data_IF_631383465955
#
_entry.id   IF_631383465955
#
_cell.length_a   1.000
_cell.length_b   1.000
_cell.length_c   1.000
_cell.angle_alpha   90.00
_cell.angle_beta   90.00
_cell.angle_gamma   90.00
#
_symmetry.space_group_name_H-M   'P 1'
#
loop_
_entity.id
_entity.type
_entity.pdbx_description
1 polymer ?
#
# COMPACT_ATOMS: atom_id res chain seq x y z
N UNK A 1 22.66 3.54 -18.78
CA UNK A 1 23.41 4.38 -18.72
C UNK A 1 24.69 3.26 -18.08
N UNK A 2 25.41 2.58 -19.43
CA UNK A 2 27.04 1.86 -19.24
C UNK A 2 27.85 3.13 -18.28
N UNK A 3 27.91 2.39 -17.09
CA UNK A 3 28.71 2.68 -16.40
C UNK A 3 29.77 1.50 -16.94
N UNK A 4 31.02 2.48 -17.35
CA UNK A 4 32.38 1.47 -18.48
C UNK A 4 33.37 1.94 -16.53
N UNK A 5 33.20 0.88 -16.05
CA UNK A 5 34.04 0.66 -14.32
C UNK A 5 35.62 0.17 -15.50
N UNK A 6 36.61 1.23 -15.57
CA UNK A 6 37.89 0.77 -15.55
C UNK A 6 38.27 -0.29 -14.47
N UNK A 7 38.23 -1.68 -14.70
CA UNK A 7 38.75 -2.39 -13.49
C UNK A 7 39.88 -2.64 -13.38
N UNK A 8 41.04 -2.03 -12.77
CA UNK A 8 41.85 -1.65 -12.61
C UNK A 8 42.76 -0.63 -13.38
N UNK A 9 44.20 -0.81 -13.27
CA UNK A 9 44.87 0.22 -14.10
C UNK A 9 45.24 -0.61 -15.20
N UNK A 10 45.09 -0.17 -16.76
CA UNK A 10 45.71 -0.96 -17.76
C UNK A 10 46.75 -1.42 -17.29
N UNK A 11 47.18 -2.97 -17.08
CA UNK A 11 48.31 -3.27 -17.06
C UNK A 11 48.74 -3.41 -18.67
N UNK A 12 50.04 -2.86 -18.28
CA UNK A 12 50.73 -2.43 -19.28
C UNK A 12 51.36 -4.03 -19.93
N UNK A 13 50.17 -5.16 -20.09
CA UNK A 13 50.53 -6.15 -20.96
C UNK A 13 50.85 -5.29 -22.26
N UNK A 14 52.50 -4.25 -22.32
CA UNK A 14 52.96 -4.00 -23.32
C UNK A 14 53.39 -5.16 -23.98
N UNK A 15 52.66 -6.12 -24.38
CA UNK A 15 52.87 -6.91 -25.45
C UNK A 15 52.04 -6.70 -26.89
N UNK A 16 52.32 -5.41 -27.37
CA UNK A 16 53.22 -5.63 -28.61
C UNK A 16 53.45 -5.09 -29.11
N UNK A 17 54.46 -4.39 -29.85
CA UNK A 17 55.12 -3.72 -31.03
C UNK A 17 54.82 -4.66 -31.74
N UNK A 18 54.51 -4.67 -32.85
CA UNK A 18 53.96 -5.69 -33.60
C UNK A 18 54.39 -5.46 -35.42
N UNK A 19 54.69 -5.60 -36.12
CA UNK A 19 54.94 -5.46 -38.33
C UNK A 19 53.60 -5.51 -38.26
N UNK A 20 53.67 -4.16 -39.06
CA UNK A 20 51.80 -3.90 -39.31
C UNK A 20 51.72 -4.87 -40.70
N UNK A 21 50.29 -5.22 -40.47
CA UNK A 21 50.14 -6.25 -41.34
C UNK A 21 49.89 -8.10 -40.70
N UNK A 22 50.57 -7.67 -39.72
CA UNK A 22 50.68 -9.17 -39.03
C UNK A 22 49.31 -9.34 -37.71
N UNK A 23 48.89 -10.26 -37.25
CA UNK A 23 48.05 -10.88 -36.81
C UNK A 23 48.19 -10.42 -34.94
N UNK A 24 47.31 -9.65 -34.71
CA UNK A 24 47.33 -9.34 -33.02
C UNK A 24 47.84 -10.69 -32.26
N UNK A 25 48.44 -10.98 -31.02
CA UNK A 25 48.17 -12.18 -30.28
C UNK A 25 48.06 -11.34 -28.65
N UNK A 26 47.29 -11.12 -28.44
CA UNK A 26 47.31 -10.99 -26.54
C UNK A 26 47.83 -11.99 -25.81
N UNK A 27 48.87 -12.11 -25.26
CA UNK A 27 49.47 -13.47 -24.63
C UNK A 27 48.75 -13.76 -23.06
N UNK A 28 48.16 -12.71 -22.63
CA UNK A 28 47.69 -12.55 -21.27
C UNK A 28 46.02 -12.66 -20.95
N UNK A 29 45.72 -12.11 -22.13
CA UNK A 29 44.12 -11.70 -21.60
C UNK A 29 43.20 -12.30 -22.04
N UNK A 30 42.97 -13.88 -21.82
CA UNK A 30 42.68 -14.97 -21.31
C UNK A 30 42.48 -15.22 -20.14
N UNK A 31 43.86 -15.32 -19.73
CA UNK A 31 44.12 -15.40 -17.75
C UNK A 31 43.34 -14.47 -16.81
N UNK A 32 43.32 -13.25 -17.52
CA UNK A 32 42.81 -11.78 -17.16
C UNK A 32 41.06 -12.16 -17.03
N UNK A 33 40.68 -12.43 -18.08
CA UNK A 33 38.92 -12.72 -18.33
C UNK A 33 38.73 -13.48 -17.42
N UNK A 34 39.44 -15.27 -17.15
CA UNK A 34 39.36 -15.77 -16.44
C UNK A 34 39.54 -15.18 -15.30
N UNK A 35 40.39 -14.58 -14.53
CA UNK A 35 40.44 -13.94 -13.35
C UNK A 35 39.49 -13.28 -13.12
N UNK A 36 38.94 -12.18 -13.91
CA UNK A 36 37.02 -11.71 -13.50
C UNK A 36 36.39 -12.19 -13.58
N UNK A 37 36.33 -12.98 -14.23
CA UNK A 37 35.46 -14.58 -13.81
C UNK A 37 34.95 -14.99 -12.64
N UNK A 38 36.02 -15.34 -12.32
CA UNK A 38 36.42 -16.09 -11.07
C UNK A 38 35.88 -15.20 -9.74
N UNK A 39 35.81 -13.78 -10.24
CA UNK A 39 35.35 -12.82 -9.23
C UNK A 39 34.06 -11.99 -9.44
N UNK A 40 33.25 -13.11 -9.96
CA UNK A 40 31.55 -13.04 -10.09
C UNK A 40 31.16 -11.89 -11.57
N UNK A 41 32.07 -11.70 -11.94
CA UNK A 41 32.34 -11.33 -13.56
C UNK A 41 31.71 -12.14 -14.73
N UNK A 42 30.71 -11.08 -15.77
CA UNK A 42 30.31 -12.04 -16.82
C UNK A 42 30.84 -11.38 -17.89
N UNK A 43 31.86 -11.84 -18.78
CA UNK A 43 32.34 -11.19 -20.17
C UNK A 43 31.36 -11.33 -21.10
N UNK A 44 31.27 -10.48 -21.80
CA UNK A 44 29.90 -10.26 -22.65
C UNK A 44 30.16 -9.39 -23.89
N UNK A 45 31.19 -8.85 -24.16
CA UNK A 45 31.65 -8.38 -25.23
C UNK A 45 33.25 -7.70 -25.34
N UNK A 46 33.57 -7.90 -26.66
CA UNK A 46 35.07 -7.05 -26.85
C UNK A 46 35.43 -6.54 -28.21
N UNK A 47 35.78 -5.64 -27.96
CA UNK A 47 36.73 -5.16 -29.36
C UNK A 47 37.51 -5.68 -30.09
N UNK A 48 38.34 -6.39 -29.04
CA UNK A 48 39.10 -7.73 -30.18
C UNK A 48 39.08 -8.73 -30.48
N UNK A 49 39.46 -9.09 -31.74
CA UNK A 49 38.77 -10.36 -32.70
C UNK A 49 39.88 -11.11 -33.10
N UNK A 50 40.13 -12.02 -33.14
CA UNK A 50 41.51 -12.98 -33.22
C UNK A 50 41.88 -12.83 -34.69
N UNK A 51 40.99 -11.93 -35.88
CA UNK A 51 41.70 -11.58 -37.20
C UNK A 51 42.49 -10.43 -36.97
N UNK A 52 42.22 -9.58 -35.81
CA UNK A 52 42.83 -8.19 -35.89
C UNK A 52 44.63 -8.50 -36.10
N UNK A 53 44.53 -6.93 -36.71
CA UNK A 53 46.23 -6.91 -37.27
C UNK A 53 46.85 -5.45 -36.95
N UNK A 54 47.57 -5.45 -36.48
CA UNK A 54 49.08 -4.60 -36.48
C UNK A 54 49.09 -3.44 -37.74
N UNK A 55 47.96 -1.59 -37.37
CA UNK A 55 48.43 -1.00 -37.57
C UNK A 55 49.78 -0.12 -38.21
N UNK A 56 49.43 0.80 -38.93
CA UNK A 56 50.70 2.01 -38.88
C UNK A 56 50.56 3.41 -37.10
N UNK A 57 49.34 2.94 -36.64
CA UNK A 57 49.20 3.79 -35.38
C UNK A 57 48.50 2.82 -33.95
N UNK A 58 48.85 3.28 -33.20
CA UNK A 58 48.27 3.07 -32.02
C UNK A 58 46.82 2.51 -32.20
N UNK A 59 46.51 1.52 -31.61
CA UNK A 59 45.41 0.69 -31.57
C UNK A 59 44.96 0.37 -30.08
N UNK A 60 43.77 0.82 -29.65
CA UNK A 60 43.27 0.86 -28.24
C UNK A 60 41.49 -0.83 -28.43
N UNK A 61 41.90 -1.54 -27.63
CA UNK A 61 40.90 -2.47 -27.50
C UNK A 61 40.73 -2.35 -26.07
N UNK A 62 39.03 -2.84 -26.29
CA UNK A 62 38.01 -2.74 -24.78
C UNK A 62 37.65 -4.04 -24.62
N UNK A 63 37.60 -4.79 -23.13
CA UNK A 63 37.03 -5.44 -22.79
C UNK A 63 36.02 -5.13 -21.53
N UNK A 64 34.61 -5.81 -22.31
CA UNK A 64 33.22 -5.34 -21.35
C UNK A 64 32.77 -6.71 -20.65
N UNK A 65 32.66 -6.02 -19.27
CA UNK A 65 31.91 -6.93 -18.22
C UNK A 65 30.78 -6.28 -17.81
N UNK A 66 30.17 -7.64 -16.94
CA UNK A 66 28.78 -7.18 -15.81
C UNK A 66 28.83 -7.81 -14.74
N UNK A 67 28.74 -7.31 -13.79
CA UNK A 67 28.23 -8.18 -12.24
C UNK A 67 27.25 -9.51 -12.66
N UNK A 68 27.72 -10.89 -12.38
CA UNK A 68 26.80 -11.81 -12.37
C UNK A 68 25.59 -10.98 -11.25
N UNK A 69 24.52 -11.48 -11.34
CA UNK A 69 23.53 -11.71 -10.23
C UNK A 69 23.04 -13.19 -9.39
N UNK A 70 22.77 -13.11 -8.34
CA UNK A 70 21.90 -14.36 -8.06
C UNK A 70 20.91 -13.91 -7.38
N UNK A 71 19.58 -15.20 -7.93
CA UNK A 71 18.41 -14.97 -7.21
C UNK A 71 18.52 -15.84 -6.05
N UNK A 72 17.94 -15.19 -4.59
CA UNK A 72 18.03 -15.68 -3.60
C UNK A 72 17.09 -16.06 -3.16
N UNK A 73 16.80 -17.24 -2.92
CA UNK A 73 14.97 -17.91 -2.11
C UNK A 73 15.33 -18.23 -0.92
N UNK A 74 14.24 -18.96 -0.42
CA UNK A 74 13.92 -19.88 0.60
C UNK A 74 14.64 -20.58 0.71
N UNK A 75 15.20 -21.56 -0.06
CA UNK A 75 16.18 -22.91 -0.11
C UNK A 75 17.36 -22.73 -0.42
N UNK A 76 18.33 -20.74 -0.66
CA UNK A 76 19.35 -20.94 -1.08
C UNK A 76 19.91 -21.00 -0.12
N UNK A 77 20.90 -21.62 0.10
CA UNK A 77 22.45 -22.32 1.54
C UNK A 77 22.85 -20.69 1.81
N UNK A 78 23.28 -20.70 2.82
CA UNK A 78 23.31 -19.52 3.85
C UNK A 78 24.96 -19.00 3.59
N UNK A 79 25.42 -20.23 2.90
CA UNK A 79 26.71 -19.67 2.92
C UNK A 79 27.23 -19.62 1.03
N UNK A 80 26.00 -19.58 0.17
CA UNK A 80 25.87 -19.21 -1.14
C UNK A 80 25.03 -17.81 -1.01
N UNK A 81 25.04 -17.02 0.35
CA UNK A 81 24.58 -16.38 -0.15
C UNK A 81 25.57 -14.86 -0.01
N UNK A 82 25.63 -13.61 -0.50
CA UNK A 82 27.03 -12.81 -0.62
C UNK A 82 26.54 -12.34 1.13
N UNK A 83 28.32 -11.86 1.63
CA UNK A 83 28.29 -11.72 2.66
C UNK A 83 28.58 -9.84 3.28
N UNK A 84 28.52 -9.32 3.79
CA UNK A 84 28.51 -7.94 4.20
C UNK A 84 29.72 -7.70 4.95
N UNK A 85 30.43 -6.26 5.10
CA UNK A 85 31.27 -6.60 5.14
C UNK A 85 32.02 -6.91 7.12
N UNK A 86 30.99 -7.24 7.82
CA UNK A 86 30.46 -8.08 9.21
C UNK A 86 30.47 -9.70 9.06
N UNK A 87 30.09 -9.87 8.02
CA UNK A 87 30.26 -10.94 7.80
C UNK A 87 28.86 -12.14 7.47
N UNK A 88 28.01 -11.57 7.97
CA UNK A 88 26.54 -11.49 7.56
C UNK A 88 25.68 -11.47 6.58
N UNK A 89 25.08 -12.93 6.19
CA UNK A 89 24.57 -12.85 4.87
C UNK A 89 23.68 -11.85 4.61
N UNK A 90 23.89 -10.87 3.57
CA UNK A 90 23.08 -9.32 2.91
C UNK A 90 21.43 -9.53 2.68
N UNK A 91 21.10 -10.68 2.80
CA UNK A 91 19.80 -11.42 2.62
C UNK A 91 19.64 -12.65 3.45
N UNK A 92 18.98 -13.00 4.74
CA UNK A 92 18.82 -13.72 4.93
C UNK A 92 17.67 -14.57 4.22
N UNK A 93 18.12 -15.96 3.98
CA UNK A 93 16.96 -16.76 3.16
C UNK A 93 15.68 -16.95 3.72
N UNK A 94 15.92 -17.42 5.06
CA UNK A 94 15.09 -17.38 6.03
C UNK A 94 13.30 -16.61 6.34
N UNK A 95 14.24 -15.33 5.96
CA UNK A 95 13.31 -13.59 5.79
C UNK A 95 12.50 -13.65 4.54
N UNK A 96 13.08 -14.76 3.42
CA UNK A 96 11.95 -14.93 2.31
C UNK A 96 10.93 -16.08 2.42
N UNK A 97 11.14 -16.49 3.33
CA UNK A 97 10.04 -17.57 3.97
C UNK A 97 8.98 -17.12 4.76
N UNK A 98 7.78 -16.69 4.58
CA UNK A 98 6.39 -16.39 5.64
C UNK A 98 5.50 -17.15 5.76
N UNK A 99 4.94 -18.00 6.83
CA UNK A 99 4.38 -19.03 7.09
C UNK A 99 3.09 -18.02 8.77
N UNK A 100 1.98 -18.29 8.32
CA UNK A 100 0.89 -17.83 8.97
C UNK A 100 -0.17 -18.78 9.63
N UNK A 101 -0.05 -19.40 10.99
CA UNK A 101 -1.25 -20.31 11.41
C UNK A 101 -1.58 -19.93 11.91
N UNK A 102 -2.90 -20.49 12.29
CA UNK A 102 -4.27 -20.12 13.34
C UNK A 102 -4.94 -21.30 13.61
N UNK A 103 -5.26 -21.71 14.50
CA UNK A 103 -5.90 -22.89 14.99
C UNK A 103 -7.71 -22.37 15.68
N UNK A 104 -8.41 -23.01 15.27
CA UNK A 104 -10.08 -22.61 15.36
C UNK A 104 -10.37 -23.72 16.56
N UNK A 105 -10.45 -23.32 17.99
CA UNK A 105 -11.39 -24.30 18.92
C UNK A 105 -12.77 -24.25 19.14
N UNK A 106 -13.41 -25.37 19.32
CA UNK A 106 -14.65 -25.35 19.43
C UNK A 106 -14.93 -25.75 21.03
N UNK A 107 -15.46 -25.10 22.20
CA UNK A 107 -15.23 -25.21 23.33
C UNK A 107 -17.10 -24.96 24.03
N UNK A 108 -16.99 -26.17 25.19
CA UNK A 108 -18.45 -25.16 26.22
C UNK A 108 -18.32 -23.92 26.98
N UNK A 109 -19.13 -23.35 26.97
CA UNK A 109 -19.55 -22.26 27.66
C UNK A 109 -19.13 -22.30 29.27
N UNK A 110 -18.08 -23.00 30.20
CA UNK A 110 -17.96 -23.57 31.08
C UNK A 110 -16.28 -23.37 31.55
N UNK A 111 -15.72 -23.12 32.55
CA UNK A 111 -14.72 -22.77 33.61
C UNK A 111 -13.67 -23.97 32.48
N UNK A 112 -14.18 -24.88 32.37
CA UNK A 112 -12.97 -25.82 32.15
C UNK A 112 -12.70 -25.38 30.15
N UNK A 113 -13.35 -24.99 29.53
CA UNK A 113 -13.64 -24.90 28.42
C UNK A 113 -13.65 -26.39 27.51
N UNK A 114 -14.47 -27.11 27.79
CA UNK A 114 -14.59 -28.74 27.27
C UNK A 114 -14.49 -28.65 25.46
N UNK A 115 -13.83 -29.73 24.69
CA UNK A 115 -13.81 -29.65 23.81
C UNK A 115 -15.04 -30.23 23.24
N UNK A 116 -15.80 -29.29 22.24
CA UNK A 116 -17.06 -30.07 21.23
C UNK A 116 -16.83 -31.01 20.39
N UNK A 117 -15.45 -30.38 19.25
CA UNK A 117 -15.13 -31.01 18.07
C UNK A 117 -13.57 -30.57 17.82
N UNK A 118 -13.46 -31.38 17.04
CA UNK A 118 -12.09 -31.60 16.42
C UNK A 118 -11.55 -30.17 16.11
N UNK A 119 -10.69 -29.52 16.33
CA UNK A 119 -9.54 -28.10 16.33
C UNK A 119 -9.73 -27.84 14.07
N UNK A 120 -9.74 -26.76 14.08
CA UNK A 120 -9.62 -26.61 12.46
C UNK A 120 -8.38 -25.74 12.42
N UNK A 121 -6.77 -26.17 12.17
CA UNK A 121 -5.93 -25.41 11.52
C UNK A 121 -6.16 -24.91 10.48
N UNK A 122 -5.72 -23.91 10.31
CA UNK A 122 -5.35 -22.90 9.17
C UNK A 122 -4.10 -23.00 9.09
N UNK A 123 -3.74 -22.64 8.01
CA UNK A 123 -2.02 -22.44 7.36
C UNK A 123 -1.93 -21.58 6.23
N UNK A 124 -1.16 -20.49 5.70
CA UNK A 124 -0.77 -19.97 4.70
C UNK A 124 0.81 -19.77 4.64
N UNK A 125 1.37 -19.41 3.82
CA UNK A 125 2.89 -19.88 3.31
C UNK A 125 3.28 -18.78 2.55
N UNK A 126 3.71 -17.59 2.89
CA UNK A 126 4.48 -16.83 1.17
C UNK A 126 6.01 -17.13 1.37
N UNK A 127 6.44 -17.19 0.10
CA UNK A 127 7.77 -17.57 -0.45
C UNK A 127 8.45 -16.42 -1.40
N UNK A 128 9.37 -15.54 -0.84
CA UNK A 128 9.80 -14.42 -1.87
C UNK A 128 11.03 -15.03 -2.46
N UNK A 129 11.37 -14.06 -3.29
CA UNK A 129 12.50 -13.62 -3.92
C UNK A 129 13.17 -12.41 -3.76
N UNK A 130 14.82 -12.44 -4.07
CA UNK A 130 15.29 -11.30 -4.59
C UNK A 130 16.74 -11.33 -5.14
N UNK A 131 17.36 -10.86 -5.95
CA UNK A 131 17.92 -10.75 -6.92
C UNK A 131 19.08 -9.94 -6.14
N UNK A 132 20.67 -10.57 -5.80
CA UNK A 132 21.76 -9.69 -5.45
C UNK A 132 22.86 -9.64 -5.88
N UNK A 133 23.49 -8.46 -6.72
CA UNK A 133 24.70 -7.88 -7.42
C UNK A 133 25.74 -8.77 -6.65
N UNK A 134 26.55 -10.26 -7.21
CA UNK A 134 27.41 -10.57 -6.36
C UNK A 134 28.80 -9.44 -6.02
N UNK A 135 28.98 -8.92 -7.20
CA UNK A 135 30.06 -7.77 -6.81
C UNK A 135 29.96 -6.78 -5.53
N UNK A 136 28.82 -6.10 -5.74
CA UNK A 136 28.34 -4.95 -4.96
C UNK A 136 28.18 -5.24 -3.71
N UNK A 137 27.30 -6.54 -3.39
CA UNK A 137 26.40 -6.75 -2.40
C UNK A 137 25.62 -6.07 -2.14
N UNK A 138 24.76 -5.84 -2.93
CA UNK A 138 23.40 -4.76 -3.22
C UNK A 138 22.24 -6.05 -3.82
N UNK A 139 21.11 -5.38 -3.75
CA UNK A 139 19.79 -5.98 -4.16
C UNK A 139 19.90 -5.34 -5.22
N UNK A 140 19.22 -5.76 -6.47
CA UNK A 140 19.52 -5.35 -7.70
C UNK A 140 18.24 -6.00 -8.64
N UNK A 141 17.84 -5.46 -9.96
CA UNK A 141 16.98 -5.97 -10.58
C UNK A 141 18.01 -6.81 -11.79
N UNK A 142 17.42 -7.89 -12.19
CA UNK A 142 18.34 -8.52 -13.21
C UNK A 142 17.99 -8.08 -14.83
N UNK A 143 18.89 -8.08 -15.27
CA UNK A 143 18.73 -8.03 -16.73
C UNK A 143 19.49 -9.43 -18.16
N UNK A 144 18.78 -9.80 -19.19
CA UNK A 144 19.14 -11.00 -19.79
C UNK A 144 19.75 -9.83 -20.86
N UNK A 145 21.36 -10.24 -21.26
CA UNK A 145 22.15 -9.90 -22.18
C UNK A 145 22.98 -11.06 -22.71
N UNK A 146 23.23 -10.92 -24.08
CA UNK A 146 24.19 -11.97 -24.42
C UNK A 146 25.78 -12.04 -23.86
N UNK A 147 26.21 -13.14 -23.63
CA UNK A 147 27.90 -13.29 -23.12
C UNK A 147 28.64 -12.83 -24.28
N UNK A 148 29.82 -13.31 -24.15
CA UNK A 148 31.00 -13.08 -25.42
C UNK A 148 30.89 -14.33 -26.46
N UNK A 149 29.93 -15.42 -26.13
CA UNK A 149 29.86 -16.70 -26.65
C UNK A 149 28.49 -16.62 -27.39
N UNK A 150 27.45 -15.77 -27.17
CA UNK A 150 26.36 -15.33 -27.65
C UNK A 150 25.29 -16.33 -26.62
N UNK A 151 25.59 -16.72 -25.71
CA UNK A 151 24.15 -17.03 -24.57
C UNK A 151 23.52 -16.18 -23.83
N UNK A 152 22.64 -16.86 -23.71
CA UNK A 152 21.74 -15.69 -22.76
C UNK A 152 21.91 -15.87 -21.15
N UNK A 153 22.42 -15.06 -20.66
CA UNK A 153 22.89 -14.65 -19.23
C UNK A 153 22.10 -13.74 -18.40
N UNK A 154 22.05 -13.87 -16.77
CA UNK A 154 21.39 -13.24 -16.53
C UNK A 154 22.83 -12.19 -15.52
N UNK A 155 22.47 -10.46 -15.79
CA UNK A 155 23.48 -9.90 -14.94
C UNK A 155 22.53 -8.85 -14.52
N UNK A 156 23.37 -8.03 -13.03
CA UNK A 156 22.66 -7.34 -12.24
C UNK A 156 23.04 -5.49 -12.90
N UNK A 157 21.68 -5.31 -12.72
CA UNK A 157 21.54 -3.47 -12.95
C UNK A 157 21.97 -2.60 -12.12
N UNK A 158 22.04 -1.31 -12.59
CA UNK A 158 22.00 -0.56 -11.05
C UNK A 158 20.74 0.10 -10.34
N UNK A 159 19.53 -0.68 -10.46
CA UNK A 159 18.27 -0.36 -10.03
C UNK A 159 18.30 -1.11 -9.06
N UNK A 160 17.90 -0.75 -7.88
CA UNK A 160 17.26 -1.36 -6.66
C UNK A 160 16.46 -2.58 -6.82
N UNK A 161 16.70 -3.96 -6.18
CA UNK A 161 15.84 -4.75 -6.20
C UNK A 161 15.09 -5.16 -4.78
N UNK A 162 13.87 -5.00 -4.89
CA UNK A 162 13.07 -5.49 -4.03
C UNK A 162 12.57 -6.99 -3.78
N UNK A 163 12.03 -7.19 -2.70
CA UNK A 163 11.57 -8.97 -2.55
C UNK A 163 10.19 -8.72 -3.53
N UNK A 164 10.21 -10.01 -4.30
CA UNK A 164 9.07 -10.05 -5.21
C UNK A 164 8.58 -11.31 -4.48
N UNK A 165 7.28 -11.33 -4.16
CA UNK A 165 6.62 -12.52 -3.19
C UNK A 165 5.66 -13.13 -4.54
N UNK A 166 5.44 -14.58 -4.10
CA UNK A 166 4.63 -15.61 -5.19
C UNK A 166 3.33 -15.32 -5.19
N UNK A 167 2.53 -14.41 -4.24
CA UNK A 167 1.33 -13.94 -3.76
C UNK A 167 1.41 -12.72 -2.95
N UNK A 168 1.05 -11.86 -3.26
CA UNK A 168 0.39 -10.37 -2.67
C UNK A 168 -0.62 -10.33 -1.38
N UNK A 169 -1.51 -11.72 -2.04
CA UNK A 169 -2.36 -11.63 -0.58
C UNK A 169 -2.74 -12.93 -0.57
N UNK A 170 -2.99 -13.87 0.61
CA UNK A 170 -3.53 -15.06 0.55
C UNK A 170 -4.74 -14.89 1.92
N UNK A 171 -5.88 -15.76 2.00
CA UNK A 171 -6.71 -15.75 3.09
C UNK A 171 -6.56 -16.69 3.65
N UNK A 172 -7.21 -16.85 4.43
CA UNK A 172 -7.70 -17.93 6.06
C UNK A 172 -9.26 -17.83 5.80
N UNK A 173 -9.95 -19.05 5.50
CA UNK A 173 -11.76 -18.87 5.20
C UNK A 173 -12.10 -18.48 6.83
N UNK A 174 -13.22 -18.13 6.56
CA UNK A 174 -14.55 -17.96 7.36
C UNK A 174 -14.60 -19.17 8.15
N UNK A 175 -14.89 -19.48 9.47
CA UNK A 175 -15.19 -20.89 10.38
C UNK A 175 -16.39 -20.51 10.71
N UNK A 176 -17.67 -20.93 10.03
CA UNK A 176 -18.86 -20.93 10.83
C UNK A 176 -19.61 -22.65 11.33
N UNK A 177 -19.35 -22.80 12.21
CA UNK A 177 -19.98 -23.87 12.91
C UNK A 177 -20.90 -23.78 13.40
N UNK A 178 -22.22 -23.25 13.07
CA UNK A 178 -23.38 -22.92 14.04
C UNK A 178 -23.73 -23.55 15.69
N UNK A 179 -23.99 -25.20 15.27
CA UNK A 179 -24.87 -26.17 15.99
C UNK A 179 -23.85 -27.11 16.07
N UNK A 180 -23.38 -27.90 17.27
CA UNK A 180 -23.23 -29.07 17.46
C UNK A 180 -23.19 -30.38 18.07
N UNK A 181 -23.28 -31.49 18.02
CA UNK A 181 -24.61 -32.53 18.42
C UNK A 181 -23.30 -33.38 18.89
N UNK A 182 -23.64 -33.91 20.02
CA UNK A 182 -22.93 -35.06 20.17
C UNK A 182 -23.62 -36.26 20.96
N UNK A 183 -23.60 -37.13 20.72
CA UNK A 183 -24.30 -38.67 20.51
C UNK A 183 -23.56 -39.56 21.63
N UNK A 184 -24.38 -40.37 22.67
CA UNK A 184 -23.25 -41.31 23.37
C UNK A 184 -22.56 -42.22 22.59
N UNK A 185 -21.63 -41.90 22.74
CA UNK A 185 -20.16 -42.80 22.77
C UNK A 185 -19.44 -41.52 21.73
N UNK A 186 -19.47 -40.68 21.58
CA UNK A 186 -18.92 -39.44 20.76
C UNK A 186 -17.34 -39.06 21.69
N UNK A 187 -16.75 -39.28 20.55
CA UNK A 187 -14.84 -38.78 21.22
C UNK A 187 -15.63 -37.88 21.99
N UNK A 188 -16.34 -36.73 22.22
CA UNK A 188 -16.12 -35.56 23.05
C UNK A 188 -17.55 -35.32 23.69
N UNK A 189 -17.73 -36.87 24.09
CA UNK A 189 -19.03 -36.93 24.84
C UNK A 189 -18.33 -37.58 25.82
N UNK A 190 -17.67 -36.87 26.68
CA UNK A 190 -16.75 -37.60 27.97
C UNK A 190 -17.54 -37.79 29.33
N UNK A 191 -18.67 -37.27 29.17
CA UNK A 191 -19.97 -37.71 30.66
C UNK A 191 -21.01 -37.41 29.62
N UNK A 192 -22.38 -37.75 30.29
CA UNK A 192 -23.87 -38.39 29.94
C UNK A 192 -24.19 -36.28 30.21
N UNK A 193 -23.81 -35.72 30.72
CA UNK A 193 -24.28 -33.94 30.60
C UNK A 193 -23.96 -33.59 29.29
N UNK A 194 -22.63 -34.08 28.21
CA UNK A 194 -21.75 -33.48 27.39
C UNK A 194 -22.65 -34.12 25.87
N UNK A 195 -23.90 -34.80 26.28
CA UNK A 195 -24.98 -35.97 24.88
C UNK A 195 -25.57 -34.24 24.94
N UNK A 196 -26.01 -33.96 23.72
CA UNK A 196 -27.01 -32.98 23.26
C UNK A 196 -26.82 -32.07 22.28
N UNK A 197 -27.50 -31.16 21.72
CA UNK A 197 -27.33 -29.93 21.03
C UNK A 197 -27.03 -29.01 21.68
N UNK A 198 -25.51 -28.15 20.98
CA UNK A 198 -24.96 -26.79 21.14
C UNK A 198 -24.95 -26.34 20.67
N UNK A 199 -25.37 -25.01 21.52
CA UNK A 199 -25.21 -23.73 19.85
C UNK A 199 -23.91 -22.67 20.24
N UNK A 200 -23.64 -22.14 19.25
CA UNK A 200 -22.81 -21.18 19.03
C UNK A 200 -22.96 -20.18 20.07
N UNK A 201 -22.56 -19.52 20.89
CA UNK A 201 -23.11 -18.19 21.80
C UNK A 201 -21.79 -17.35 21.78
N UNK A 202 -20.05 -17.18 21.36
CA UNK A 202 -19.39 -16.23 21.20
C UNK A 202 -18.65 -17.07 20.48
N UNK A 203 -17.33 -15.61 19.94
CA UNK A 203 -15.74 -15.80 19.45
C UNK A 203 -16.54 -16.09 17.96
N UNK A 204 -15.38 -15.20 17.06
CA UNK A 204 -15.78 -15.39 15.60
C UNK A 204 -14.09 -15.96 15.11
N UNK A 205 -14.47 -16.69 13.83
CA UNK A 205 -13.52 -17.02 13.17
C UNK A 205 -14.12 -16.58 11.72
N UNK A 206 -13.79 -15.06 11.57
CA UNK A 206 -13.91 -14.43 10.14
C UNK A 206 -12.72 -14.77 9.17
N UNK A 207 -13.22 -14.62 8.24
CA UNK A 207 -12.23 -14.42 6.75
C UNK A 207 -10.84 -13.56 7.73
N UNK A 208 -9.84 -13.72 7.15
CA UNK A 208 -8.77 -13.22 6.99
C UNK A 208 -7.92 -12.97 5.74
N UNK A 209 -7.60 -11.73 5.07
CA UNK A 209 -6.40 -11.50 4.11
C UNK A 209 -5.30 -10.88 4.65
N UNK A 210 -4.21 -12.15 3.99
CA UNK A 210 -2.90 -11.84 5.24
C UNK A 210 -1.75 -11.25 4.10
N UNK A 211 -1.13 -10.51 4.35
CA UNK A 211 0.14 -10.57 3.08
C UNK A 211 1.54 -10.77 4.17
N UNK A 212 2.68 -10.71 3.28
CA UNK A 212 3.52 -11.37 3.35
C UNK A 212 4.43 -10.53 5.02
N UNK A 213 4.26 -9.53 5.04
CA UNK A 213 4.16 -8.06 6.58
C UNK A 213 3.05 -8.54 7.25
N UNK A 214 2.17 -9.30 7.44
CA UNK A 214 1.54 -9.25 8.36
C UNK A 214 1.66 -10.20 9.83
N UNK A 215 0.96 -9.80 11.10
CA UNK A 215 1.44 -10.46 11.89
C UNK A 215 0.74 -11.72 12.00
N UNK A 216 1.23 -13.06 12.89
CA UNK A 216 0.22 -13.55 12.95
C UNK A 216 -0.80 -13.86 13.53
N UNK A 217 -1.52 -14.44 12.89
CA UNK A 217 -3.03 -14.24 13.51
C UNK A 217 -3.14 -15.17 14.62
N UNK A 218 -3.99 -14.72 15.76
CA UNK A 218 -4.21 -15.54 16.89
C UNK A 218 -5.12 -16.94 16.92
N UNK A 219 -4.80 -17.59 17.63
CA UNK A 219 -5.72 -18.90 17.90
C UNK A 219 -7.23 -18.35 18.47
N UNK A 220 -8.21 -18.77 17.88
CA UNK A 220 -9.74 -18.57 18.25
C UNK A 220 -10.78 -19.94 18.75
N UNK A 221 -11.08 -19.14 19.87
CA UNK A 221 -12.13 -20.23 20.46
C UNK A 221 -13.40 -19.97 20.16
N UNK A 222 -14.16 -20.58 19.15
CA UNK A 222 -15.92 -20.49 19.52
C UNK A 222 -16.45 -21.19 20.65
N UNK A 223 -17.35 -20.51 21.01
CA UNK A 223 -17.72 -21.08 22.43
C UNK A 223 -19.74 -21.70 22.48
N UNK A 224 -19.86 -22.64 23.23
CA UNK A 224 -21.40 -22.60 23.00
C UNK A 224 -21.87 -23.36 23.83
N UNK A 225 -23.13 -22.96 24.38
CA UNK A 225 -24.15 -23.12 25.21
C UNK A 225 -24.68 -24.52 24.54
N UNK A 226 -25.18 -25.52 25.83
CA UNK A 226 -26.07 -26.40 25.62
C UNK A 226 -27.80 -25.81 25.27
N UNK A 227 -28.23 -26.39 24.25
CA UNK A 227 -29.75 -26.48 24.30
C UNK A 227 -30.43 -26.88 25.38
N UNK A 228 -31.16 -25.54 26.19
CA UNK A 228 -31.66 -25.98 27.59
C UNK A 228 -33.09 -27.16 27.40
N UNK A 229 -33.69 -27.48 26.24
CA UNK A 229 -34.73 -28.09 25.94
C UNK A 229 -35.10 -29.52 25.74
N UNK A 230 -33.56 -29.94 25.62
CA UNK A 230 -33.19 -31.34 25.24
C UNK A 230 -33.54 -32.05 27.02
N UNK A 231 -35.01 -32.10 27.55
CA UNK A 231 -35.25 -32.98 27.93
C UNK A 231 -36.40 -34.42 27.32
N UNK A 232 -35.58 -35.18 26.51
CA UNK A 232 -36.72 -36.31 25.78
C UNK A 232 -36.99 -35.24 24.75
N UNK A 233 -37.53 -36.31 23.80
CA UNK A 233 -37.90 -35.83 22.22
C UNK A 233 -39.34 -35.41 22.13
N UNK A 234 -39.55 -33.55 22.22
CA UNK A 234 -41.02 -33.35 21.74
C UNK A 234 -40.41 -32.73 20.07
N UNK A 235 -41.18 -33.12 19.01
CA UNK A 235 -40.86 -32.83 18.00
C UNK A 235 -41.94 -31.74 17.06
N UNK A 236 -41.73 -30.74 18.10
CA UNK A 236 -42.77 -29.59 17.76
C UNK A 236 -42.08 -28.16 18.76
N UNK A 237 -41.08 -27.74 18.52
CA UNK A 237 -40.52 -26.70 18.52
C UNK A 237 -40.42 -25.66 17.37
N UNK A 238 -41.04 -24.66 17.29
CA UNK A 238 -41.49 -23.41 16.80
C UNK A 238 -39.96 -22.99 16.94
N UNK A 239 -39.00 -22.99 15.88
CA UNK A 239 -38.21 -22.18 14.89
C UNK A 239 -38.10 -20.56 15.54
N UNK A 240 -37.22 -20.22 16.53
CA UNK A 240 -37.49 -18.21 16.95
C UNK A 240 -37.57 -17.99 15.46
N UNK A 241 -38.18 -17.61 15.11
CA UNK A 241 -38.59 -16.65 13.51
C UNK A 241 -37.42 -15.53 14.07
N UNK A 242 -36.42 -15.77 12.82
CA UNK A 242 -35.43 -14.64 12.81
C UNK A 242 -35.79 -13.88 11.73
N UNK A 243 -35.67 -12.63 11.99
CA UNK A 243 -36.02 -11.36 11.22
C UNK A 243 -35.00 -10.62 10.74
N UNK A 244 -34.56 -10.80 9.54
CA UNK A 244 -33.13 -10.30 8.62
C UNK A 244 -33.83 -8.85 8.07
N UNK A 245 -33.46 -7.79 8.69
CA UNK A 245 -33.37 -6.74 8.15
C UNK A 245 -31.89 -5.98 7.78
N UNK A 246 -31.89 -5.22 6.16
CA UNK A 246 -31.14 -4.63 5.60
C UNK A 246 -30.89 -3.56 6.02
N UNK A 247 -29.64 -2.71 6.46
CA UNK A 247 -29.54 -1.21 6.87
C UNK A 247 -28.98 -1.41 5.69
N UNK A 248 -28.61 0.57 5.39
CA UNK A 248 -28.31 1.06 4.20
C UNK A 248 -27.75 2.67 4.84
N UNK A 249 -26.69 2.63 4.39
CA UNK A 249 -25.67 3.86 4.75
C UNK A 249 -25.41 4.04 3.49
N UNK A 250 -25.93 5.79 3.14
CA UNK A 250 -25.35 6.35 2.00
C UNK A 250 -24.89 7.61 1.66
N UNK A 251 -23.51 7.62 1.37
CA UNK A 251 -22.22 8.85 1.29
C UNK A 251 -22.24 9.81 0.46
N UNK A 252 -22.47 10.89 0.12
CA UNK A 252 -22.61 11.61 -0.69
C UNK A 252 -21.20 13.14 -0.74
N UNK A 253 -20.62 13.44 -1.54
CA UNK A 253 -20.30 14.39 -2.02
C UNK A 253 -20.54 15.68 -2.75
N UNK A 254 -20.63 16.45 -3.07
CA UNK A 254 -20.78 17.47 -4.47
C UNK A 254 -19.93 18.26 -4.68
N UNK A 255 -19.14 18.44 -5.61
CA UNK A 255 -18.80 19.18 -5.89
C UNK A 255 -19.55 20.29 -6.74
N UNK A 256 -19.19 21.51 -6.94
CA UNK A 256 -19.65 23.12 -7.07
C UNK A 256 -19.06 23.56 -8.27
N UNK A 257 -19.26 24.10 -9.53
CA UNK A 257 -18.19 24.68 -10.24
C UNK A 257 -19.01 26.06 -10.18
N UNK A 258 -17.85 27.19 -10.33
CA UNK A 258 -18.24 28.66 -10.37
C UNK A 258 -16.98 29.37 -10.85
N UNK A 259 -16.90 30.45 -11.14
CA UNK A 259 -16.08 31.28 -12.17
C UNK A 259 -16.15 32.92 -11.68
N UNK A 260 -15.04 33.50 -12.09
CA UNK A 260 -14.72 34.62 -11.24
C UNK A 260 -14.59 35.34 -12.63
N UNK A 261 -14.47 36.44 -13.14
CA UNK A 261 -14.09 37.29 -14.71
C UNK A 261 -12.96 38.70 -13.67
N UNK A 262 -12.92 38.67 -12.28
CA UNK A 262 -13.04 39.87 -11.62
C UNK A 262 -12.10 40.04 -10.38
N UNK A 263 -11.39 38.81 -10.67
CA UNK A 263 -10.23 38.62 -9.29
C UNK A 263 -10.67 38.22 -7.98
N UNK A 264 -12.15 37.49 -7.66
CA UNK A 264 -12.92 36.86 -7.18
C UNK A 264 -13.83 37.43 -6.52
N UNK A 265 -14.17 38.80 -7.07
CA UNK A 265 -15.67 39.63 -6.54
C UNK A 265 -16.72 38.76 -6.59
N UNK A 266 -16.76 38.85 -8.21
CA UNK A 266 -18.10 38.24 -8.43
C UNK A 266 -17.94 36.16 -8.77
N UNK A 267 -19.27 35.95 -8.42
CA UNK A 267 -19.12 34.23 -8.73
C UNK A 267 -20.49 34.19 -9.55
N UNK A 268 -19.88 33.24 -10.49
CA UNK A 268 -21.03 32.86 -12.07
C UNK A 268 -21.23 31.27 -11.53
N UNK A 269 -22.19 30.65 -11.56
CA UNK A 269 -22.42 29.57 -12.00
C UNK A 269 -21.40 28.48 -13.31
N UNK A 270 -20.32 27.82 -13.56
CA UNK A 270 -19.88 27.20 -14.17
C UNK A 270 -19.95 25.63 -14.94
N UNK A 271 -20.27 25.75 -15.73
CA UNK A 271 -20.55 24.06 -16.31
C UNK A 271 -19.57 23.02 -16.54
N UNK A 272 -18.51 23.66 -15.16
CA UNK A 272 -17.10 22.70 -15.84
C UNK A 272 -16.98 21.34 -14.98
N UNK A 273 -18.10 20.67 -14.79
CA UNK A 273 -18.45 19.26 -14.28
C UNK A 273 -18.08 18.30 -15.73
N UNK A 274 -17.75 16.94 -15.24
CA UNK A 274 -17.81 15.89 -16.54
C UNK A 274 -19.13 15.83 -17.16
N UNK A 275 -20.30 15.68 -16.78
CA UNK A 275 -21.22 15.88 -17.45
C UNK A 275 -21.87 17.17 -17.38
N UNK A 276 -21.36 18.23 -17.79
CA UNK A 276 -21.25 19.75 -18.47
C UNK A 276 -22.42 20.45 -17.33
N UNK A 277 -22.71 20.33 -16.37
CA UNK A 277 -23.52 21.09 -15.17
C UNK A 277 -22.31 21.37 -14.64
N UNK A 278 -23.16 22.49 -13.35
CA UNK A 278 -22.34 23.77 -12.85
C UNK A 278 -22.57 22.82 -11.44
N UNK A 279 -22.95 21.49 -11.10
CA UNK A 279 -22.41 20.83 -10.23
C UNK A 279 -22.35 19.22 -10.09
N UNK A 280 -22.06 18.40 -9.51
CA UNK A 280 -21.58 17.05 -9.44
C UNK A 280 -21.64 16.18 -8.16
N UNK A 281 -22.49 15.73 -8.21
CA UNK A 281 -23.15 14.73 -7.36
C UNK A 281 -22.49 13.39 -7.45
N UNK A 282 -21.57 12.79 -6.30
CA UNK A 282 -21.06 11.30 -5.94
C UNK A 282 -22.06 10.75 -4.91
N UNK A 283 -21.93 9.54 -5.15
CA UNK A 283 -22.60 8.83 -4.17
C UNK A 283 -22.31 7.59 -3.90
N UNK A 284 -21.84 6.75 -3.07
CA UNK A 284 -21.45 5.62 -2.45
C UNK A 284 -22.53 5.17 -1.53
N UNK A 285 -23.14 3.53 -1.74
CA UNK A 285 -24.27 3.36 -1.27
C UNK A 285 -23.74 1.79 -0.24
N UNK A 286 -23.19 1.52 0.77
CA UNK A 286 -22.96 0.63 1.93
C UNK A 286 -24.47 0.12 2.23
N UNK A 287 -24.45 -1.17 2.51
CA UNK A 287 -25.10 -2.31 3.07
C UNK A 287 -25.01 -2.94 3.92
N UNK A 288 -25.68 -3.64 4.85
CA UNK A 288 -25.46 -4.25 5.70
C UNK A 288 -26.32 -5.46 6.66
N UNK A 289 -26.81 -6.69 6.97
CA UNK A 289 -27.83 -6.94 7.47
C UNK A 289 -27.39 -7.12 8.99
N UNK A 290 -28.46 -6.96 9.50
CA UNK A 290 -28.94 -6.97 10.44
C UNK A 290 -29.88 -8.32 10.99
N UNK A 291 -29.84 -9.47 11.43
CA UNK A 291 -30.18 -10.54 12.73
C UNK A 291 -30.97 -10.11 13.68
N UNK A 292 -31.93 -10.25 13.60
CA UNK A 292 -32.70 -10.50 15.17
C UNK A 292 -33.63 -11.09 15.52
N UNK A 293 -33.94 -11.54 17.10
CA UNK A 293 -35.15 -12.22 16.89
C UNK A 293 -35.76 -11.64 18.29
N UNK A 294 -37.73 -11.13 17.92
CA UNK A 294 -38.22 -10.83 18.63
C UNK A 294 -39.21 -12.30 20.02
N UNK A 295 -38.69 -11.92 21.07
CA UNK A 295 -38.80 -12.88 22.26
C UNK A 295 -40.64 -12.32 22.25
N UNK A 296 -41.48 -13.80 23.62
CA UNK A 296 -42.56 -13.45 23.48
C UNK A 296 -43.21 -12.00 24.16
N UNK A 297 -42.15 -11.52 24.78
CA UNK A 297 -42.49 -10.30 25.87
C UNK A 297 -42.20 -9.10 24.36
N UNK A 298 -42.06 -9.13 23.39
CA UNK A 298 -41.94 -8.22 22.44
C UNK A 298 -40.68 -7.31 22.17
N UNK A 299 -39.50 -7.94 22.87
CA UNK A 299 -37.77 -7.54 22.73
C UNK A 299 -37.29 -8.00 22.07
N UNK A 300 -36.78 -7.21 20.79
CA UNK A 300 -36.18 -7.59 20.05
C UNK A 300 -34.74 -7.13 20.49
N UNK A 301 -34.04 -8.87 20.32
CA UNK A 301 -32.31 -9.07 20.40
C UNK A 301 -31.93 -9.14 19.06
N UNK A 302 -30.31 -8.72 19.20
CA UNK A 302 -29.89 -8.49 17.77
C UNK A 302 -28.79 -9.93 17.70
N UNK A 303 -29.04 -10.67 16.86
CA UNK A 303 -28.28 -11.96 17.10
C UNK A 303 -26.73 -11.86 16.16
N UNK A 304 -26.92 -11.04 14.79
CA UNK A 304 -25.60 -10.71 14.10
C UNK A 304 -25.91 -9.53 13.64
N UNK A 305 -24.96 -8.81 12.99
CA UNK A 305 -24.56 -7.44 12.47
C UNK A 305 -23.61 -7.93 11.64
N UNK A 306 -23.84 -7.80 9.76
CA UNK A 306 -22.49 -8.09 9.27
C UNK A 306 -21.83 -6.79 8.97
N UNK A 307 -20.53 -7.11 8.60
CA UNK A 307 -19.80 -5.50 7.83
C UNK A 307 -20.66 -5.08 7.03
N UNK A 308 -20.30 -3.94 6.68
CA UNK A 308 -20.54 -3.05 5.33
C UNK A 308 -19.87 -3.33 4.07
N UNK A 309 -21.39 -3.83 3.40
CA UNK A 309 -20.31 -3.98 1.84
C UNK A 309 -21.22 -3.04 0.85
N UNK A 310 -19.91 -2.46 -0.53
CA UNK A 310 -20.40 -1.87 -1.24
C UNK A 310 -19.85 -1.94 -2.54
N UNK A 311 -20.37 -1.71 -3.65
CA UNK A 311 -20.17 -2.47 -4.74
C UNK A 311 -19.07 -1.86 -5.09
N UNK A 312 -18.88 -0.48 -4.74
CA UNK A 312 -18.02 0.57 -4.91
C UNK A 312 -17.40 1.58 -3.40
N UNK A 313 -16.20 0.96 -2.80
CA UNK A 313 -16.00 1.66 -1.58
C UNK A 313 -15.52 3.44 -1.67
N UNK A 314 -15.42 3.26 -2.91
CA UNK A 314 -14.49 4.75 -3.11
C UNK A 314 -15.22 5.51 -3.88
N UNK A 315 -15.14 6.93 -3.52
CA UNK A 315 -15.73 8.01 -4.58
C UNK A 315 -14.77 8.71 -5.51
N UNK A 316 -14.76 8.27 -6.79
CA UNK A 316 -13.85 8.19 -7.62
C UNK A 316 -13.30 9.40 -8.12
N UNK A 317 -12.30 9.52 -8.42
CA UNK A 317 -11.62 11.01 -9.20
C UNK A 317 -12.55 11.54 -9.59
N UNK A 318 -12.58 13.10 -9.95
CA UNK A 318 -13.33 13.58 -10.76
C UNK A 318 -12.90 14.79 -11.33
N UNK A 319 -12.69 14.78 -12.56
CA UNK A 319 -11.78 15.98 -13.57
C UNK A 319 -12.98 16.73 -14.06
N UNK A 320 -12.12 18.04 -13.61
CA UNK A 320 -13.00 19.79 -14.12
C UNK A 320 -12.82 19.34 -15.87
N UNK A 321 -13.87 20.19 -16.21
CA UNK A 321 -13.22 20.42 -17.91
C UNK A 321 -12.20 21.51 -18.00
N UNK A 322 -11.43 21.54 -18.66
CA UNK A 322 -10.26 22.36 -19.56
C UNK A 322 -10.81 24.01 -19.40
N UNK A 323 -10.31 24.95 -18.54
CA UNK A 323 -10.54 26.41 -18.19
C UNK A 323 -11.74 27.57 -19.71
N UNK A 324 -10.48 26.43 -20.95
CA UNK A 324 -10.85 27.41 -22.11
C UNK A 324 -12.36 26.71 -22.93
N UNK A 325 -12.82 25.61 -22.43
CA UNK A 325 -14.05 24.79 -23.01
C UNK A 325 -14.64 25.83 -22.50
N UNK A 326 -15.15 26.05 -21.02
CA UNK A 326 -15.96 26.76 -20.23
C UNK A 326 -15.92 28.36 -20.00
N UNK A 327 -14.83 29.12 -21.10
CA UNK A 327 -14.66 30.50 -21.38
C UNK A 327 -13.65 31.06 -20.34
N UNK A 328 -12.91 30.33 -19.14
CA UNK A 328 -11.67 30.73 -18.76
C UNK A 328 -10.40 30.39 -18.70
N UNK A 329 -9.62 31.21 -18.28
CA UNK A 329 -7.80 30.81 -18.69
C UNK A 329 -7.12 29.80 -17.74
N UNK A 330 -7.99 29.74 -16.29
CA UNK A 330 -7.46 29.36 -15.34
C UNK A 330 -8.66 28.11 -14.24
N UNK A 331 -8.25 27.18 -13.51
CA UNK A 331 -9.25 26.53 -12.65
C UNK A 331 -7.83 26.38 -11.35
N UNK A 332 -8.63 25.86 -10.01
CA UNK A 332 -8.08 26.19 -8.63
C UNK A 332 -7.76 24.58 -8.88
N UNK A 333 -8.46 23.96 -9.02
CA UNK A 333 -8.65 22.29 -9.14
C UNK A 333 -9.07 21.78 -10.17
N UNK A 334 -8.23 21.09 -10.79
CA UNK A 334 -7.89 20.53 -12.39
C UNK A 334 -8.66 19.69 -12.06
N UNK A 335 -8.55 19.02 -11.07
CA UNK A 335 -8.84 17.54 -10.13
C UNK A 335 -9.37 17.35 -9.16
N UNK A 336 -10.46 16.66 -8.81
CA UNK A 336 -11.04 16.31 -7.28
C UNK A 336 -10.75 15.01 -6.70
N UNK A 337 -9.98 14.64 -5.69
CA UNK A 337 -8.91 13.20 -5.84
C UNK A 337 -10.07 12.41 -5.14
N UNK A 338 -9.71 11.25 -5.38
CA UNK A 338 -10.39 9.91 -5.21
C UNK A 338 -10.39 10.10 -4.05
N UNK A 339 -11.83 9.15 -2.83
CA UNK A 339 -11.47 9.48 -1.64
C UNK A 339 -12.24 8.01 -1.29
N UNK A 340 -11.57 7.01 -0.33
CA UNK A 340 -12.05 5.74 -0.17
C UNK A 340 -13.16 5.93 1.41
N UNK A 341 -14.11 5.55 1.33
CA UNK A 341 -14.90 5.74 2.44
C UNK A 341 -14.86 4.38 3.34
N UNK A 342 -14.81 5.03 4.83
CA UNK A 342 -14.70 4.15 6.26
C UNK A 342 -16.86 3.80 6.36
N UNK A 343 -17.43 3.23 6.14
CA UNK A 343 -18.57 3.40 6.46
C UNK A 343 -18.75 3.24 8.13
N UNK A 344 -17.77 2.90 9.55
CA UNK A 344 -17.95 3.13 10.09
C UNK A 344 -17.59 4.65 11.21
N UNK A 345 -16.53 5.19 10.40
CA UNK A 345 -16.09 6.50 10.58
C UNK A 345 -16.55 7.29 9.93
N UNK A 346 -16.68 7.77 8.77
CA UNK A 346 -17.06 8.76 8.16
C UNK A 346 -18.44 9.36 8.12
N UNK A 347 -18.25 10.66 7.90
CA UNK A 347 -20.13 11.60 8.04
C UNK A 347 -20.59 11.19 6.80
N UNK A 348 -21.77 10.53 6.94
CA UNK A 348 -22.77 10.36 5.26
C UNK A 348 -22.43 11.72 4.17
N UNK A 349 -22.81 12.73 4.56
CA UNK A 349 -22.19 13.90 4.41
C UNK A 349 -21.13 14.17 4.08
N UNK A 350 -20.15 14.16 3.09
CA UNK A 350 -18.63 14.59 3.27
C UNK A 350 -18.55 16.50 2.73
N UNK A 351 -19.66 16.98 2.53
CA UNK A 351 -19.81 18.19 2.11
C UNK A 351 -19.27 18.54 0.65
N UNK A 352 -19.25 20.03 0.51
CA UNK A 352 -19.03 20.30 -0.80
C UNK A 352 -17.56 20.55 -1.06
N UNK A 353 -17.18 20.38 -2.15
CA UNK A 353 -15.78 21.10 -2.55
C UNK A 353 -16.49 21.86 -3.90
N UNK A 354 -15.82 23.26 -4.01
CA UNK A 354 -15.88 23.93 -4.75
C UNK A 354 -14.57 24.33 -5.76
N UNK A 355 -15.00 24.54 -6.79
CA UNK A 355 -13.88 24.02 -7.91
C UNK A 355 -14.27 25.52 -8.53
N UNK A 356 -13.28 26.64 -8.61
CA UNK A 356 -13.29 28.06 -9.00
C UNK A 356 -12.32 28.26 -10.63
N UNK A 357 -13.06 28.62 -11.46
CA UNK A 357 -12.86 29.15 -12.82
C UNK A 357 -12.03 31.05 -12.30
N UNK A 358 -11.12 31.20 -13.20
CA UNK A 358 -10.68 32.57 -13.48
C UNK A 358 -10.28 32.85 -14.61
N UNK A 359 -10.39 34.33 -15.26
CA UNK A 359 -9.85 34.49 -16.39
C UNK A 359 -8.76 35.82 -16.27
N UNK A 360 -7.66 36.40 -16.03
CA UNK A 360 -6.96 37.56 -15.97
C UNK A 360 -7.90 38.45 -16.35
N UNK A 361 -8.16 39.56 -15.43
CA UNK A 361 -8.51 40.84 -15.63
C UNK A 361 -7.84 41.97 -16.70
N UNK A 362 -8.82 41.71 -17.73
CA UNK A 362 -8.75 42.82 -18.69
C UNK A 362 -8.54 44.10 -18.32
N UNK A 363 -7.72 45.10 -17.97
CA UNK A 363 -7.80 46.42 -17.60
C UNK A 363 -8.07 46.90 -18.84
N UNK A 364 -9.01 48.05 -18.37
CA UNK A 364 -9.91 49.03 -19.24
C UNK A 364 -9.02 49.45 -19.71
N UNK A 365 -9.26 49.54 -21.05
CA UNK A 365 -8.74 50.55 -21.92
C UNK A 365 -9.20 51.80 -21.66
N UNK A 366 -8.84 52.71 -20.68
CA UNK A 366 -8.75 54.12 -20.89
C UNK A 366 -8.82 55.13 -22.49
N UNK A 367 -9.60 55.12 -22.83
CA UNK A 367 -9.34 56.49 -24.06
C UNK A 367 -9.58 57.64 -23.08
N UNK A 368 -9.29 58.80 -23.88
CA UNK A 368 -8.49 59.81 -23.15
C UNK A 368 -8.94 61.05 -22.68
N UNK A 369 -8.34 61.43 -21.86
CA UNK A 369 -9.15 62.69 -21.35
C UNK A 369 -8.01 63.72 -20.80
N UNK A 370 -8.32 65.33 -21.27
CA UNK A 370 -7.38 66.45 -21.21
C UNK A 370 -6.94 66.82 -19.78
N UNK A 371 -5.78 67.31 -19.70
CA UNK A 371 -5.15 68.63 -18.96
C UNK A 371 -6.04 68.88 -18.09
N UNK A 372 -5.11 69.44 -16.68
CA UNK A 372 -4.84 70.80 -15.96
C UNK A 372 -4.27 70.86 -14.69
N UNK A 373 -2.80 71.22 -14.22
CA UNK A 373 -2.01 71.53 -12.86
C UNK A 373 -2.04 71.80 -11.84
N UNK A 374 -1.77 71.26 -10.92
CA UNK A 374 -0.28 71.56 -10.81
C UNK A 374 0.51 70.72 -9.52
N UNK A 375 2.38 71.20 -9.76
CA UNK A 375 3.36 70.97 -8.76
C UNK A 375 3.26 71.02 -7.36
N UNK A 376 4.46 70.81 -6.61
CA UNK A 376 5.78 70.39 -6.89
C UNK A 376 6.63 68.90 -5.90
N UNK A 377 7.63 68.55 -6.72
CA UNK A 377 8.96 67.99 -6.51
C UNK A 377 9.25 66.99 -4.92
N UNK A 378 9.91 66.14 -5.53
CA UNK A 378 11.41 66.19 -6.30
C UNK A 378 11.80 64.97 -6.60
N UNK A 379 12.62 64.82 -7.45
CA UNK A 379 13.23 63.68 -7.99
C UNK A 379 14.30 62.42 -6.89
N UNK A 380 14.45 61.57 -7.36
CA UNK A 380 15.74 60.66 -7.64
C UNK A 380 15.94 59.30 -8.52
N UNK A 381 16.64 59.10 -9.83
CA UNK A 381 16.41 58.44 -10.85
C UNK A 381 17.83 57.35 -10.38
N UNK A 382 16.90 55.98 -10.77
CA UNK A 382 18.07 54.54 -10.69
C UNK A 382 19.55 54.79 -11.82
N UNK A 383 20.31 54.22 -12.02
CA UNK A 383 21.08 53.80 -13.15
C UNK A 383 22.22 52.59 -12.98
N UNK A 384 21.39 51.73 -13.82
CA UNK A 384 22.53 49.91 -14.14
C UNK A 384 23.47 50.44 -15.00
N UNK A 385 25.15 50.43 -14.55
CA UNK A 385 25.25 49.12 -15.81
C UNK A 385 26.69 49.42 -15.41
N UNK A 386 27.21 48.18 -15.24
CA UNK A 386 28.21 47.73 -16.52
C UNK A 386 29.27 46.29 -16.13
N UNK A 387 29.73 45.83 -17.22
CA UNK A 387 30.47 43.92 -17.17
C UNK A 387 31.94 44.06 -17.46
N UNK A 388 31.88 42.65 -17.28
CA UNK A 388 33.93 42.16 -17.31
C UNK A 388 34.93 42.70 -15.95
N UNK A 389 35.65 41.23 -15.49
CA UNK A 389 36.35 40.46 -16.69
C UNK A 389 36.98 39.92 -15.45
N UNK A 390 37.77 38.53 -15.60
CA UNK A 390 38.90 37.75 -15.46
C UNK A 390 39.25 37.95 -14.22
N UNK A 391 39.72 36.56 -13.39
CA UNK A 391 41.19 35.74 -13.34
C UNK A 391 41.69 35.41 -11.59
N UNK A 392 41.27 34.15 -11.45
CA UNK A 392 42.48 33.59 -11.02
C UNK A 392 43.31 33.71 -9.56
N UNK A 393 43.19 32.40 -8.46
CA UNK A 393 44.25 32.10 -8.39
C UNK A 393 43.69 31.61 -6.31
N UNK A 394 43.91 30.21 -6.06
CA UNK A 394 44.54 29.60 -5.38
C UNK A 394 44.78 30.26 -3.50
N UNK A 395 43.91 29.12 -2.91
CA UNK A 395 44.58 28.48 -2.15
C UNK A 395 44.65 29.00 -0.29
N UNK A 396 44.56 29.21 0.61
CA UNK A 396 44.72 28.02 1.69
C UNK A 396 44.28 27.44 2.73
N UNK A 397 43.92 25.77 3.01
CA UNK A 397 44.12 25.27 4.52
C UNK A 397 43.76 26.07 5.60
N UNK A 398 42.81 25.32 6.16
CA UNK A 398 43.49 24.69 7.44
C UNK A 398 43.05 25.06 9.22
N UNK A 399 42.10 24.37 9.53
CA UNK A 399 42.13 24.04 10.61
C UNK A 399 41.67 24.66 12.04
N UNK A 400 41.13 24.51 12.96
CA UNK A 400 40.67 24.44 14.45
C UNK A 400 39.91 24.07 14.97
N UNK A 401 39.50 22.68 15.46
CA UNK A 401 39.98 22.08 17.33
C UNK A 401 39.10 23.49 18.04
N UNK A 402 38.10 22.29 18.92
CA UNK A 402 37.45 22.56 19.54
C UNK A 402 38.00 22.79 21.28
N UNK A 403 37.21 23.63 22.03
CA UNK A 403 37.24 23.01 23.61
C UNK A 403 36.03 22.82 24.37
N UNK A 404 35.81 21.67 25.04
CA UNK A 404 34.70 21.24 26.15
C UNK A 404 34.95 22.75 27.20
N UNK A 405 33.42 21.83 28.01
CA UNK A 405 32.95 21.51 29.07
C UNK A 405 31.82 21.52 29.82
N UNK A 406 31.24 20.72 30.42
CA UNK A 406 30.09 20.39 31.43
C UNK A 406 28.81 20.91 31.69
N UNK A 407 27.87 20.52 32.18
CA UNK A 407 27.76 19.03 33.16
C UNK A 407 25.94 18.67 33.33
N UNK A 408 25.50 17.16 34.07
CA UNK A 408 24.30 17.20 34.27
C UNK A 408 23.59 16.00 33.89
N UNK A 409 23.46 14.90 34.16
CA UNK A 409 22.90 14.07 34.07
C UNK A 409 21.16 13.47 33.94
N UNK A 410 20.82 12.82 33.61
CA UNK A 410 19.27 12.79 33.59
C UNK A 410 19.17 11.10 33.09
N UNK A 411 18.35 10.28 34.32
CA UNK A 411 17.82 9.09 34.00
C UNK A 411 16.51 9.02 34.16
N UNK A 412 15.76 8.27 33.59
CA UNK A 412 14.27 7.95 33.28
C UNK A 412 13.42 7.94 34.68
N UNK A 413 12.36 8.21 34.73
CA UNK A 413 11.29 7.46 34.61
C UNK A 413 10.01 7.81 33.72
N UNK A 414 9.13 6.92 33.69
CA UNK A 414 7.72 6.79 33.15
C UNK A 414 6.95 7.38 34.00
N UNK A 415 5.76 8.16 33.74
CA UNK A 415 4.51 7.43 33.88
C UNK A 415 3.07 8.46 33.70
N UNK A 416 2.32 8.61 32.74
CA UNK A 416 1.39 9.49 32.07
C UNK A 416 0.53 10.25 33.06
N UNK A 417 -0.21 11.03 32.55
CA UNK A 417 -1.59 12.21 33.57
C UNK A 417 -2.74 12.20 32.56
N UNK A 418 -3.20 11.82 33.28
CA UNK A 418 -5.02 11.97 32.68
C UNK A 418 -5.61 13.54 32.93
N UNK A 419 -7.19 13.79 32.52
CA UNK A 419 -8.13 13.97 32.97
C UNK A 419 -8.57 15.55 31.93
N UNK A 420 -10.19 15.67 31.61
CA UNK A 420 -11.08 15.46 32.74
C UNK A 420 -12.74 15.02 31.67
N UNK A 421 -13.44 14.54 32.10
CA UNK A 421 -14.78 14.37 31.86
C UNK A 421 -15.47 15.67 31.29
N UNK A 422 -16.41 15.16 30.30
CA UNK A 422 -17.60 15.98 30.10
C UNK A 422 -18.79 14.72 30.22
N UNK A 423 -20.01 15.04 30.98
CA UNK A 423 -21.21 14.05 31.11
C UNK A 423 -21.73 14.73 30.18
N UNK A 424 -22.82 14.44 29.09
CA UNK A 424 -23.97 14.59 28.73
C UNK A 424 -24.72 13.90 28.23
N UNK A 425 -25.86 13.50 29.18
CA UNK A 425 -27.05 12.26 28.93
C UNK A 425 -27.87 13.60 27.72
N UNK A 426 -28.51 12.94 27.00
CA UNK A 426 -29.69 13.27 26.57
C UNK A 426 -30.47 12.13 25.35
N UNK A 427 -31.39 11.40 26.18
CA UNK A 427 -32.31 10.46 25.74
C UNK A 427 -32.80 10.96 24.02
N UNK A 428 -32.88 10.36 23.31
CA UNK A 428 -34.06 10.35 22.47
C UNK A 428 -35.19 9.09 22.26
N UNK A 429 -36.26 9.46 22.71
CA UNK A 429 -37.28 8.65 22.01
C UNK A 429 -37.61 8.68 20.46
N UNK A 430 -38.42 7.47 20.61
CA UNK A 430 -39.58 7.54 19.71
C UNK A 430 -39.30 7.90 18.06
N UNK A 431 -39.51 7.16 17.28
CA UNK A 431 -40.01 7.09 15.56
C UNK A 431 -40.28 5.75 15.01
N UNK A 432 -41.60 5.43 15.95
CA UNK A 432 -42.64 4.89 15.55
C UNK A 432 -43.85 5.67 14.80
N UNK A 433 -43.71 5.58 13.54
CA UNK A 433 -45.16 5.52 12.39
C UNK A 433 -44.31 5.87 10.98
N UNK A 434 -45.14 4.42 10.43
CA UNK A 434 -45.76 5.01 9.17
C UNK A 434 -45.37 3.92 8.08
N UNK A 435 -46.78 3.18 7.57
CA UNK A 435 -47.04 2.12 6.41
C UNK A 435 -47.07 0.86 7.28
N UNK A 436 -48.85 0.21 7.08
CA UNK A 436 -50.08 0.90 6.13
C UNK A 436 -50.87 -0.36 6.75
N UNK A 437 -52.90 0.50 6.54
CA UNK A 437 -53.61 -0.47 6.92
C UNK A 437 -53.79 -1.21 5.81
N UNK A 438 -53.97 -2.73 5.69
CA UNK A 438 -55.04 -3.18 4.67
C UNK A 438 -55.72 -3.96 5.62
N UNK A 439 -56.88 -3.48 5.24
CA UNK A 439 -58.27 -3.92 6.04
C UNK A 439 -58.67 -5.17 5.21
N UNK A 440 -58.71 -6.61 5.61
CA UNK A 440 -59.49 -7.81 5.11
C UNK A 440 -60.45 -8.29 6.25
N UNK A 441 -61.61 -8.16 5.60
CA UNK A 441 -62.64 -8.68 6.51
C UNK A 441 -62.86 -10.22 7.05
N UNK A 442 -63.13 -10.59 8.11
CA UNK A 442 -64.58 -11.55 7.99
C UNK A 442 -64.46 -12.86 7.50
N UNK A 443 -64.18 -13.91 8.20
CA UNK A 443 -65.89 -14.75 8.52
C UNK A 443 -65.32 -16.02 9.84
N UNK A 444 -65.77 -15.28 10.87
CA UNK A 444 -66.45 -16.39 11.52
C UNK A 444 -67.49 -17.73 11.31
N UNK A 445 -66.92 -19.10 11.61
CA UNK A 445 -67.70 -19.80 11.73
C UNK A 445 -67.43 -20.77 12.71
N UNK A 446 -68.37 -20.89 13.81
CA UNK A 446 -68.44 -21.84 14.94
C UNK A 446 -67.59 -22.64 15.24
#
# INVERSE_FOLDING_TARGET
>A
MNRKIQLGNTDPASDSEGITGELIHFNNNGKWISNLESQIYVFVDTGYHPTDKYGKETSHFNVYFRHAVKDITPNTPVDEVPKDPDGNPIVDPSDLHKKFTRTITFVVNNDAKSPLHDPVPQKVTFDGHIYVDMVTGQTTTPETVKDANGNDVQVATTKAGNIEWNHDTQTMDEVVQKYITLNTGDKYATADDMVGTWHWISGTANEIVLTPTSENPQDLQLVYEKNKSETGPDESHDLPKVDVKVETKTFTRTVVYRGTKDGGVHFESVNGSPDGKNTYKQTVTFTRNISSTTGKDGKVTILKTTPWTAKDDTLGEVVSKTPSAVGYELVDIEKVDAHKINPDKDNPDLGIVTVTYETTPTQPTEQPSEQKNEEPQSMTTQVIAKQGETSIIESTNSSSTQPTTKQGTQQLPQTGNQKSSSLIGLGFADLLSALGLTKVNKKRKD
#
